data_IF_026101191553
#
_entry.id   IF_026101191553
#
_cell.length_a   1.000
_cell.length_b   1.000
_cell.length_c   1.000
_cell.angle_alpha   90.00
_cell.angle_beta   90.00
_cell.angle_gamma   90.00
#
_symmetry.space_group_name_H-M   'P 1'
#
loop_
_entity.id
_entity.type
_entity.pdbx_description
1 polymer ?
#
# COMPACT_ATOMS: atom_id res chain seq x y z
N UNK A 1 15.72 8.42 16.06
CA UNK A 1 15.13 7.21 15.15
C UNK A 1 16.09 6.28 15.20
N UNK A 2 15.72 4.82 15.74
CA UNK A 2 16.82 4.35 15.66
C UNK A 2 16.84 3.10 14.49
N UNK A 3 18.14 3.13 14.28
CA UNK A 3 18.07 2.53 12.81
C UNK A 3 18.81 1.20 12.93
N UNK A 4 18.20 0.28 12.61
CA UNK A 4 19.32 -0.89 11.46
C UNK A 4 19.66 -0.90 10.37
N UNK A 5 21.18 -1.30 10.16
CA UNK A 5 21.78 -1.81 8.61
C UNK A 5 22.35 -2.90 8.59
N UNK A 6 21.39 -4.14 7.85
CA UNK A 6 21.95 -5.47 8.18
C UNK A 6 22.22 -5.65 6.19
N UNK A 7 23.61 -5.70 6.13
CA UNK A 7 24.38 -5.96 4.80
C UNK A 7 25.56 -6.94 4.58
N UNK A 8 26.33 -6.53 3.44
CA UNK A 8 27.59 -7.40 3.03
C UNK A 8 27.08 -9.23 3.39
N UNK A 9 27.83 -9.98 2.88
CA UNK A 9 28.26 -11.41 2.79
C UNK A 9 28.45 -11.89 3.80
N UNK A 10 27.02 -12.57 4.07
CA UNK A 10 26.80 -13.44 4.79
C UNK A 10 27.17 -15.17 4.82
N UNK A 11 27.62 -15.74 5.26
CA UNK A 11 28.48 -16.86 5.28
C UNK A 11 29.48 -16.85 4.65
N UNK A 12 30.68 -15.81 4.22
CA UNK A 12 31.79 -15.54 3.67
C UNK A 12 32.46 -14.40 4.52
N UNK A 13 31.40 -13.86 6.06
CA UNK A 13 32.02 -13.02 6.55
C UNK A 13 32.66 -11.94 5.97
N UNK A 14 32.20 -11.37 4.90
CA UNK A 14 32.76 -10.53 3.79
C UNK A 14 31.86 -8.97 4.11
N UNK A 15 32.61 -8.04 4.44
CA UNK A 15 31.55 -6.61 4.19
C UNK A 15 31.06 -6.05 2.98
N UNK A 16 30.16 -5.20 3.05
CA UNK A 16 29.95 -4.46 1.73
C UNK A 16 30.93 -2.98 1.67
N UNK A 17 31.18 -2.49 1.33
CA UNK A 17 31.51 -1.38 0.86
C UNK A 17 30.59 -0.11 0.42
N UNK A 18 29.28 -0.67 -0.24
CA UNK A 18 28.20 -0.06 -0.45
C UNK A 18 27.65 -0.01 1.03
N UNK A 19 27.14 -0.51 1.57
CA UNK A 19 26.66 -0.71 3.06
C UNK A 19 27.24 0.13 3.87
N UNK A 20 28.94 0.25 4.10
CA UNK A 20 29.85 1.51 4.66
C UNK A 20 29.51 2.72 4.87
N UNK A 21 29.13 2.88 3.00
CA UNK A 21 28.96 4.23 2.40
C UNK A 21 27.55 4.53 3.06
N UNK A 22 26.77 4.07 2.78
CA UNK A 22 25.33 4.28 2.81
C UNK A 22 25.17 4.65 4.73
N UNK A 23 25.91 3.23 5.44
CA UNK A 23 25.66 3.76 6.63
C UNK A 23 26.43 5.19 7.55
N UNK A 24 27.10 5.99 6.36
CA UNK A 24 28.03 7.32 7.06
C UNK A 24 27.20 8.58 6.63
N UNK A 25 26.35 7.97 5.71
CA UNK A 25 25.30 9.21 5.47
C UNK A 25 24.02 8.99 6.81
N UNK A 26 23.29 7.80 7.09
CA UNK A 26 22.26 7.49 7.22
C UNK A 26 22.37 7.44 8.88
N UNK A 27 23.54 7.14 9.49
CA UNK A 27 23.95 7.08 10.81
C UNK A 27 23.74 9.00 11.13
N UNK A 28 24.38 9.97 10.59
CA UNK A 28 24.07 11.16 10.97
C UNK A 28 22.81 11.89 11.70
N UNK A 29 21.62 10.69 11.22
CA UNK A 29 20.29 11.12 11.11
C UNK A 29 19.53 10.17 12.32
N UNK A 30 20.70 9.34 12.74
CA UNK A 30 19.91 8.19 13.40
C UNK A 30 20.31 9.10 14.95
N UNK A 31 19.82 8.91 16.05
CA UNK A 31 20.01 8.75 17.55
C UNK A 31 20.67 7.54 17.84
N UNK A 32 20.30 6.27 17.89
CA UNK A 32 20.64 4.20 17.64
C UNK A 32 21.14 4.21 16.59
N UNK A 33 21.98 3.80 16.37
CA UNK A 33 22.90 3.25 15.06
C UNK A 33 23.25 2.29 15.30
N UNK A 34 22.69 1.00 14.17
CA UNK A 34 23.61 -0.66 14.60
C UNK A 34 23.53 -0.99 12.90
N UNK A 35 24.83 -1.58 13.29
CA UNK A 35 24.96 -2.18 11.72
C UNK A 35 25.81 -3.68 11.17
N UNK A 36 25.12 -4.37 10.76
CA UNK A 36 25.75 -5.52 10.51
C UNK A 36 25.89 -5.66 9.18
N UNK A 37 27.41 -5.77 8.93
CA UNK A 37 27.92 -5.47 7.60
C UNK A 37 28.60 -6.98 6.95
N UNK A 38 28.26 -7.89 7.00
CA UNK A 38 28.62 -9.17 6.41
C UNK A 38 28.45 -10.12 8.17
N UNK A 39 29.35 -11.47 8.03
CA UNK A 39 29.11 -12.30 9.25
C UNK A 39 28.66 -13.75 8.99
N UNK A 40 28.14 -14.48 9.74
CA UNK A 40 28.07 -15.68 9.50
C UNK A 40 25.99 -16.16 9.86
N UNK A 41 25.45 -16.59 8.66
CA UNK A 41 24.47 -17.14 8.35
C UNK A 41 23.13 -17.26 9.42
N UNK A 42 24.04 -17.81 10.94
CA UNK A 42 23.05 -17.69 11.86
C UNK A 42 23.24 -15.96 12.59
N UNK A 43 24.21 -15.05 12.32
CA UNK A 43 24.08 -14.04 13.12
C UNK A 43 23.49 -13.08 12.46
N UNK A 44 22.26 -13.45 11.47
CA UNK A 44 20.94 -12.42 10.68
C UNK A 44 19.98 -12.72 11.58
N UNK A 45 19.55 -11.79 12.10
CA UNK A 45 18.51 -11.18 12.56
C UNK A 45 17.54 -11.95 12.65
N UNK A 46 16.65 -12.71 12.96
CA UNK A 46 15.17 -12.83 12.80
C UNK A 46 14.44 -11.83 13.54
N UNK A 47 14.60 -11.14 14.16
CA UNK A 47 13.51 -9.83 14.15
C UNK A 47 14.04 -8.70 14.70
N UNK A 48 13.67 -7.40 13.92
CA UNK A 48 13.96 -6.22 13.38
C UNK A 48 13.68 -5.48 14.36
N UNK A 49 14.05 -4.85 15.53
CA UNK A 49 13.89 -3.59 16.74
C UNK A 49 14.51 -2.70 16.25
N UNK A 50 13.95 -2.02 15.13
CA UNK A 50 14.53 -0.86 15.13
C UNK A 50 13.38 0.16 14.25
N UNK A 51 13.68 1.39 14.69
CA UNK A 51 12.07 2.47 13.89
C UNK A 51 12.38 2.34 11.92
N UNK A 52 13.93 2.37 11.66
CA UNK A 52 13.69 2.06 10.34
C UNK A 52 15.19 0.65 10.12
N UNK A 53 14.59 0.46 9.62
CA UNK A 53 15.36 -0.99 9.03
C UNK A 53 15.80 -1.25 7.06
N UNK A 54 17.44 -1.24 6.98
CA UNK A 54 17.45 -1.66 5.72
C UNK A 54 18.20 -2.74 5.66
N UNK A 55 17.34 -4.12 4.80
CA UNK A 55 17.82 -5.59 4.86
C UNK A 55 18.34 -5.40 3.47
N UNK A 56 19.59 -5.78 3.18
CA UNK A 56 20.53 -5.96 2.28
C UNK A 56 21.94 -6.63 2.27
N UNK A 57 21.11 -7.84 2.72
CA UNK A 57 22.42 -9.21 2.91
C UNK A 57 22.71 -9.58 1.54
N UNK A 58 23.70 -10.00 1.21
CA UNK A 58 24.12 -10.74 -0.09
C UNK A 58 23.97 -9.74 -1.36
N UNK A 59 24.02 -8.66 -1.28
CA UNK A 59 23.26 -7.97 -2.69
C UNK A 59 24.89 -7.78 -3.72
N UNK A 60 25.87 -8.42 -3.22
CA UNK A 60 27.04 -8.38 -3.81
C UNK A 60 27.24 -9.83 -4.64
N UNK A 61 26.33 -11.16 -4.22
CA UNK A 61 26.27 -12.18 -4.35
C UNK A 61 25.04 -13.03 -4.92
N UNK A 62 24.51 -13.65 -4.42
CA UNK A 62 23.15 -14.68 -4.27
C UNK A 62 22.24 -13.74 -3.10
N UNK A 63 21.00 -13.30 -3.95
CA UNK A 63 20.02 -12.69 -2.70
C UNK A 63 19.87 -14.06 -1.90
N UNK A 64 19.59 -13.19 -0.47
CA UNK A 64 19.44 -14.00 1.24
C UNK A 64 18.13 -14.11 1.01
N UNK A 65 17.58 -15.41 0.83
CA UNK A 65 15.86 -15.67 1.12
C UNK A 65 15.53 -15.64 3.11
N UNK A 66 16.60 -15.31 3.89
CA UNK A 66 15.65 -15.18 4.58
C UNK A 66 15.30 -14.04 4.78
N UNK A 67 13.83 -14.24 5.54
CA UNK A 67 12.57 -12.81 5.81
C UNK A 67 12.49 -12.96 7.49
N UNK A 68 13.21 -11.77 7.88
CA UNK A 68 13.00 -11.38 9.17
C UNK A 68 11.49 -10.97 9.72
N UNK A 69 11.06 -10.76 10.85
CA UNK A 69 9.79 -9.73 11.48
C UNK A 69 10.54 -8.82 11.56
N UNK A 70 9.98 -7.67 10.91
CA UNK A 70 9.55 -6.16 11.27
C UNK A 70 9.11 -5.82 12.73
N UNK A 71 9.07 -4.98 13.94
CA UNK A 71 8.86 -4.50 14.85
C UNK A 71 7.36 -3.34 13.86
N UNK A 72 6.19 -3.43 14.91
CA UNK A 72 4.98 -3.04 14.08
C UNK A 72 5.47 -1.61 14.58
N UNK A 73 4.64 -1.04 13.32
CA UNK A 73 5.26 0.54 12.63
C UNK A 73 6.08 0.99 12.29
N UNK A 74 7.08 -0.21 12.09
CA UNK A 74 8.60 -0.08 11.55
C UNK A 74 8.55 0.49 10.35
N UNK A 75 9.39 1.12 9.54
CA UNK A 75 9.59 1.15 8.06
C UNK A 75 10.80 0.37 7.75
N UNK A 76 10.46 -0.67 7.13
CA UNK A 76 11.64 -1.69 6.38
C UNK A 76 11.84 -1.82 4.77
N UNK A 77 12.87 -1.45 4.69
CA UNK A 77 13.64 -1.19 3.30
C UNK A 77 14.47 -2.32 2.78
N UNK A 78 13.81 -2.94 2.09
CA UNK A 78 14.30 -4.84 1.43
C UNK A 78 15.56 -3.94 0.35
N UNK A 79 16.89 -4.79 0.13
CA UNK A 79 16.89 -4.76 -1.55
C UNK A 79 16.54 -5.87 -2.57
N UNK A 80 16.97 -5.65 -4.04
CA UNK A 80 17.11 -6.52 -4.67
C UNK A 80 17.69 -6.35 -6.14
N UNK A 81 18.88 -7.18 -6.26
CA UNK A 81 19.56 -7.14 -7.56
C UNK A 81 18.80 -7.20 -8.82
N UNK A 82 18.56 -6.56 -9.53
CA UNK A 82 18.00 -6.12 -10.58
C UNK A 82 19.09 -6.85 -11.58
N UNK A 83 18.48 -7.73 -12.35
CA UNK A 83 19.38 -8.70 -13.78
C UNK A 83 18.20 -8.25 -14.79
N UNK A 84 19.34 -8.76 -16.08
CA UNK A 84 18.66 -8.70 -17.41
C UNK A 84 17.69 -9.49 -17.08
N UNK A 85 16.12 -8.67 -17.74
CA UNK A 85 15.04 -9.33 -17.82
C UNK A 85 14.10 -9.00 -16.93
N UNK A 86 14.28 -8.69 -16.01
CA UNK A 86 13.89 -8.07 -14.70
C UNK A 86 12.91 -6.71 -14.87
N UNK A 87 12.28 -7.21 -14.18
CA UNK A 87 10.83 -5.53 -14.51
C UNK A 87 10.88 -4.85 -13.35
N UNK A 88 10.51 -3.83 -13.03
CA UNK A 88 10.31 -3.34 -11.81
C UNK A 88 9.38 -4.18 -11.03
N UNK A 89 8.28 -4.61 -11.53
CA UNK A 89 7.50 -5.17 -10.62
C UNK A 89 8.27 -6.15 -10.31
N UNK A 90 9.25 -7.23 -10.54
CA UNK A 90 10.47 -8.17 -9.39
C UNK A 90 10.59 -7.45 -8.63
N UNK A 91 11.50 -6.07 -7.97
CA UNK A 91 11.88 -5.13 -7.09
C UNK A 91 10.50 -4.99 -6.05
N UNK A 92 9.53 -4.78 -6.38
CA UNK A 92 8.33 -4.79 -6.08
C UNK A 92 7.77 -5.48 -5.15
N UNK A 93 7.78 -7.25 -5.97
CA UNK A 93 7.23 -8.50 -5.42
C UNK A 93 8.31 -8.75 -4.14
N UNK A 94 9.20 -8.28 -3.85
CA UNK A 94 10.36 -8.77 -2.88
C UNK A 94 9.52 -7.24 -1.89
N UNK A 95 9.02 -6.27 -2.20
CA UNK A 95 8.62 -5.42 -0.51
C UNK A 95 7.09 -6.26 0.13
N UNK A 96 6.56 -6.84 -0.57
CA UNK A 96 5.45 -7.86 -0.62
C UNK A 96 6.13 -9.53 0.18
N UNK A 97 7.22 -9.79 -0.21
CA UNK A 97 7.53 -10.88 0.26
C UNK A 97 8.49 -10.68 1.87
N UNK A 98 8.72 -9.78 1.76
CA UNK A 98 9.75 -9.08 3.18
C UNK A 98 8.49 -8.46 4.00
N UNK A 99 7.69 -7.92 3.57
CA UNK A 99 6.51 -7.15 4.54
C UNK A 99 7.26 -5.71 4.36
N UNK A 100 7.69 -5.38 3.37
CA UNK A 100 8.80 -4.02 3.79
C UNK A 100 7.53 -2.90 3.65
N UNK A 101 8.62 -1.56 2.85
CA UNK A 101 7.55 -0.11 2.95
C UNK A 101 8.24 0.19 1.21
N UNK A 102 9.46 -0.17 1.23
CA UNK A 102 10.08 0.20 -0.02
C UNK A 102 11.26 -0.90 -0.30
N UNK A 103 11.95 -1.01 -1.72
CA UNK A 103 13.05 -1.63 -2.37
C UNK A 103 14.07 -1.02 -2.89
N UNK A 104 15.16 -1.26 -2.39
CA UNK A 104 16.29 -0.18 -3.15
C UNK A 104 16.76 -1.44 -4.45
N UNK A 105 16.05 -1.19 -5.42
CA UNK A 105 16.97 -1.73 -6.96
C UNK A 105 17.89 -1.66 -7.02
N UNK A 106 18.84 -2.90 -7.64
CA UNK A 106 20.18 -2.62 -7.45
C UNK A 106 20.82 -2.72 -9.36
N UNK A 107 21.25 -1.88 -9.66
CA UNK A 107 21.56 -2.45 -10.94
C UNK A 107 22.92 -2.57 -10.97
N UNK A 108 23.73 -3.88 -11.30
CA UNK A 108 25.22 -3.64 -11.37
C UNK A 108 25.47 -3.95 -12.58
N UNK A 109 24.84 -4.32 -13.58
CA UNK A 109 25.37 -3.99 -15.32
C UNK A 109 25.99 -2.59 -15.43
N UNK A 110 25.29 -1.75 -14.80
CA UNK A 110 26.05 -0.31 -15.18
C UNK A 110 26.85 0.15 -14.02
N UNK A 111 27.83 0.61 -14.54
CA UNK A 111 29.28 1.25 -14.13
C UNK A 111 29.21 2.83 -14.26
N UNK A 112 29.01 3.77 -12.52
CA UNK A 112 28.75 3.28 -11.53
C UNK A 112 27.57 2.56 -11.54
N UNK A 113 27.34 1.61 -10.21
CA UNK A 113 26.04 0.77 -10.41
C UNK A 113 24.68 2.14 -10.08
N UNK A 114 23.81 2.14 -10.42
CA UNK A 114 22.68 2.95 -10.22
C UNK A 114 21.91 2.00 -9.38
N UNK A 115 21.22 2.70 -8.48
CA UNK A 115 20.22 2.33 -7.12
C UNK A 115 18.31 3.09 -8.11
N UNK A 116 17.34 2.15 -7.85
CA UNK A 116 16.43 3.20 -7.38
C UNK A 116 15.71 2.77 -6.28
N UNK A 117 15.20 3.90 -5.46
CA UNK A 117 13.93 3.41 -4.56
C UNK A 117 12.79 3.43 -4.90
N UNK A 118 12.20 2.19 -4.96
CA UNK A 118 10.44 1.86 -5.44
C UNK A 118 9.71 1.56 -3.59
N UNK A 119 8.20 2.40 -4.05
CA UNK A 119 7.91 2.24 -2.86
C UNK A 119 6.73 0.65 -3.00
N UNK A 120 6.31 0.66 -2.59
CA UNK A 120 4.59 -0.89 -2.45
C UNK A 120 3.84 -0.74 -3.62
N UNK A 121 3.72 0.56 -4.22
CA UNK A 121 2.51 1.25 -5.39
C UNK A 121 3.55 0.96 -6.75
N UNK A 122 5.04 1.35 -6.54
CA UNK A 122 5.90 1.50 -7.41
C UNK A 122 6.33 2.41 -8.06
N UNK A 123 5.77 3.43 -7.07
CA UNK A 123 6.63 4.80 -7.26
C UNK A 123 8.06 4.89 -7.08
N UNK A 124 8.68 5.76 -7.97
CA UNK A 124 10.23 5.60 -7.35
C UNK A 124 10.58 7.06 -7.23
N UNK A 125 11.11 6.73 -6.01
CA UNK A 125 11.56 7.73 -5.20
C UNK A 125 13.08 8.34 -5.09
N UNK A 126 14.20 7.58 -6.13
CA UNK A 126 15.29 8.05 -6.42
C UNK A 126 15.62 7.09 -7.36
N UNK A 127 16.69 7.63 -8.24
CA UNK A 127 16.97 7.09 -9.39
C UNK A 127 18.59 7.48 -9.94
N UNK A 128 19.22 6.91 -9.70
CA UNK A 128 20.86 7.78 -9.68
C UNK A 128 22.12 6.37 -9.23
N UNK A 129 23.15 7.12 -9.17
CA UNK A 129 24.47 6.38 -8.56
C UNK A 129 25.08 6.91 -7.11
N UNK A 130 24.41 7.81 -6.85
CA UNK A 130 25.17 8.45 -5.79
C UNK A 130 24.31 8.04 -4.79
N UNK A 131 25.25 7.67 -4.07
CA UNK A 131 24.78 7.11 -2.28
C UNK A 131 24.49 7.86 -1.39
N UNK A 132 24.58 9.32 -1.54
CA UNK A 132 24.75 10.62 -0.92
C UNK A 132 22.81 10.86 -0.63
N UNK A 133 22.75 10.63 -1.74
CA UNK A 133 21.27 11.24 -2.14
C UNK A 133 20.40 9.72 -2.36
N UNK A 134 20.66 9.01 -2.73
CA UNK A 134 20.21 7.84 -2.10
C UNK A 134 19.79 7.40 -0.54
N UNK A 135 20.62 7.76 0.52
CA UNK A 135 20.81 7.51 1.70
C UNK A 135 19.61 9.20 2.15
N UNK A 136 19.47 9.83 1.43
CA UNK A 136 18.76 11.45 1.60
C UNK A 136 17.34 11.09 1.99
N UNK A 137 17.20 10.24 0.15
CA UNK A 137 15.56 9.83 -0.31
C UNK A 137 15.59 8.92 0.71
N UNK A 138 16.11 7.76 1.14
CA UNK A 138 15.75 7.26 2.45
C UNK A 138 15.19 7.22 3.46
N UNK A 139 16.32 8.61 4.13
CA UNK A 139 15.48 9.59 5.27
C UNK A 139 14.46 9.72 4.93
N UNK A 140 13.92 10.78 3.54
CA UNK A 140 12.58 11.53 3.30
C UNK A 140 11.99 10.67 3.24
N UNK A 141 12.25 9.59 2.58
CA UNK A 141 10.88 8.10 2.70
C UNK A 141 10.87 8.06 4.13
N UNK A 142 11.22 7.58 4.73
CA UNK A 142 11.03 6.86 6.27
C UNK A 142 9.92 8.31 7.17
N UNK A 143 10.35 9.63 6.74
CA UNK A 143 10.18 10.87 7.82
C UNK A 143 8.55 10.53 7.08
N UNK A 144 8.17 10.58 5.70
CA UNK A 144 7.05 10.32 4.76
C UNK A 144 5.76 9.41 5.61
N UNK A 145 6.66 8.26 5.75
CA UNK A 145 6.00 7.22 5.93
C UNK A 145 5.86 7.18 7.65
N UNK A 146 6.28 7.75 7.92
CA UNK A 146 5.86 7.81 9.40
C UNK A 146 4.87 9.19 9.88
N UNK A 147 4.75 10.44 8.99
CA UNK A 147 3.53 10.91 8.66
C UNK A 147 2.34 10.32 9.09
N UNK A 148 2.14 9.27 8.16
CA UNK A 148 0.94 8.42 7.73
C UNK A 148 0.24 8.11 8.98
N UNK A 149 -1.13 9.13 9.31
CA UNK A 149 -2.12 8.57 10.51
C UNK A 149 -3.07 7.38 10.05
N UNK A 150 -2.96 6.24 10.92
CA UNK A 150 -3.31 5.04 10.06
C UNK A 150 -4.29 4.82 11.89
N UNK A 151 -5.57 4.59 11.69
CA UNK A 151 -6.38 3.86 12.21
C UNK A 151 -6.74 2.00 12.54
N UNK A 152 -6.02 1.73 13.57
CA UNK A 152 -5.74 0.31 13.74
C UNK A 152 -7.61 -0.58 13.78
N UNK A 153 -8.05 -1.32 12.68
CA UNK A 153 -8.69 -2.08 12.96
C UNK A 153 -8.98 -3.20 13.83
N UNK A 154 -10.16 -3.14 14.90
CA UNK A 154 -10.45 -4.27 15.56
C UNK A 154 -11.13 -5.76 15.62
N UNK A 155 -11.10 -6.74 15.87
CA UNK A 155 -11.96 -7.70 15.59
C UNK A 155 -12.81 -7.77 16.51
N UNK A 156 -14.01 -7.99 16.35
CA UNK A 156 -15.17 -8.15 17.50
C UNK A 156 -16.24 -9.15 16.99
N UNK A 157 -15.92 -10.34 16.74
CA UNK A 157 -17.11 -11.22 16.65
C UNK A 157 -18.79 -10.78 17.23
N UNK A 158 -18.68 -10.43 18.55
CA UNK A 158 -19.78 -9.57 19.28
C UNK A 158 -21.07 -8.92 18.21
N UNK A 159 -20.10 -8.05 17.30
CA UNK A 159 -20.98 -7.26 16.52
C UNK A 159 -22.06 -7.63 15.72
N UNK A 160 -23.21 -6.95 15.59
CA UNK A 160 -24.31 -7.40 14.89
C UNK A 160 -24.23 -6.90 13.72
N UNK A 161 -24.30 -7.42 12.49
CA UNK A 161 -24.30 -6.98 11.14
C UNK A 161 -25.34 -6.79 10.82
N UNK A 162 -25.61 -5.44 9.56
CA UNK A 162 -26.59 -4.71 9.18
C UNK A 162 -26.86 -5.76 7.99
N UNK A 163 -28.17 -5.82 7.64
CA UNK A 163 -28.00 -6.35 6.19
C UNK A 163 -27.99 -5.33 4.95
N UNK A 164 -27.63 -5.67 3.65
CA UNK A 164 -27.35 -4.65 2.66
C UNK A 164 -28.18 -5.36 1.23
N UNK A 165 -28.60 -5.27 1.00
CA UNK A 165 -29.90 -5.64 0.10
C UNK A 165 -29.25 -5.59 -1.10
N UNK A 166 -28.63 -4.43 -1.62
CA UNK A 166 -27.54 -4.63 -2.98
C UNK A 166 -25.93 -4.95 -3.25
N UNK A 167 -25.27 -5.46 -1.94
CA UNK A 167 -23.85 -5.96 -2.13
C UNK A 167 -24.08 -7.14 -3.13
N UNK A 168 -24.77 -7.94 -3.19
CA UNK A 168 -24.60 -8.52 -4.52
C UNK A 168 -24.23 -7.95 -6.01
N UNK A 169 -24.93 -6.86 -6.02
CA UNK A 169 -24.99 -6.08 -7.33
C UNK A 169 -23.94 -5.45 -7.51
N UNK A 170 -23.18 -4.69 -6.12
CA UNK A 170 -21.74 -4.53 -5.82
C UNK A 170 -20.73 -5.18 -6.50
N UNK A 171 -20.62 -6.23 -6.40
CA UNK A 171 -20.18 -7.41 -6.07
C UNK A 171 -19.53 -7.81 -8.02
N UNK A 172 -20.76 -7.87 -8.12
CA UNK A 172 -21.23 -8.18 -9.84
C UNK A 172 -20.20 -6.87 -10.36
N UNK A 173 -20.75 -5.49 -9.95
CA UNK A 173 -19.85 -3.73 -10.96
C UNK A 173 -18.56 -4.21 -10.70
N UNK A 174 -18.35 -4.44 -9.55
CA UNK A 174 -16.64 -4.57 -8.87
C UNK A 174 -15.90 -5.51 -9.76
N UNK A 175 -16.60 -6.62 -10.11
CA UNK A 175 -15.76 -8.20 -10.75
C UNK A 175 -15.85 -8.25 -11.76
N UNK A 176 -17.20 -7.26 -12.62
CA UNK A 176 -16.61 -7.10 -14.22
C UNK A 176 -15.44 -5.67 -14.31
N UNK A 177 -15.79 -4.59 -13.47
CA UNK A 177 -14.45 -3.84 -13.42
C UNK A 177 -13.27 -4.33 -13.38
N UNK A 178 -13.23 -5.46 -12.56
CA UNK A 178 -11.28 -5.91 -12.11
C UNK A 178 -10.86 -6.50 -13.51
N UNK A 179 -11.52 -6.81 -14.17
CA UNK A 179 -11.09 -7.79 -15.44
C UNK A 179 -10.52 -6.42 -16.02
N UNK A 180 -10.80 -5.06 -15.72
CA UNK A 180 -10.35 -4.24 -16.85
C UNK A 180 -8.98 -3.56 -15.99
N UNK A 181 -8.54 -3.86 -14.87
CA UNK A 181 -7.52 -3.18 -14.77
C UNK A 181 -6.89 -4.43 -14.07
N UNK A 182 -5.30 -3.79 -14.31
CA UNK A 182 -4.36 -4.96 -15.01
C UNK A 182 -3.93 -5.17 -13.08
N UNK A 183 -3.43 -6.44 -12.81
CA UNK A 183 -2.68 -6.80 -11.78
C UNK A 183 -1.58 -6.41 -11.70
N UNK A 184 -1.17 -5.47 -10.44
CA UNK A 184 0.20 -5.00 -10.18
C UNK A 184 1.26 -5.65 -9.51
N UNK A 185 1.16 -6.65 -8.99
CA UNK A 185 2.40 -7.59 -8.37
C UNK A 185 1.69 -8.90 -8.55
N UNK A 186 2.24 -9.98 -9.25
CA UNK A 186 1.73 -11.36 -8.95
C UNK A 186 0.27 -11.60 -8.54
N UNK A 187 0.26 -12.43 -7.29
CA UNK A 187 -1.22 -13.32 -6.88
C UNK A 187 -1.64 -11.58 -6.00
N UNK A 188 -1.14 -10.28 -5.90
CA UNK A 188 -1.64 -9.88 -5.30
C UNK A 188 -2.68 -8.66 -6.00
N UNK A 189 -4.07 -8.46 -5.93
CA UNK A 189 -4.99 -7.51 -5.93
C UNK A 189 -4.95 -6.51 -5.27
N UNK A 190 -5.01 -5.12 -5.83
CA UNK A 190 -5.23 -3.99 -5.74
C UNK A 190 -6.53 -3.49 -5.54
N UNK A 191 -6.72 -2.21 -5.03
CA UNK A 191 -7.60 -1.85 -4.64
C UNK A 191 -8.83 -2.65 -3.14
N UNK A 192 -10.04 -2.42 -3.59
CA UNK A 192 -11.08 -2.77 -2.75
C UNK A 192 -12.45 -2.08 -3.29
N UNK A 193 -13.76 -2.42 -2.58
CA UNK A 193 -14.98 -2.03 -2.86
C UNK A 193 -16.10 -1.87 -1.63
N UNK A 194 -16.20 -1.00 -1.19
CA UNK A 194 -17.17 -0.54 -0.21
C UNK A 194 -18.23 -0.54 -0.09
N UNK A 195 -19.41 -0.28 0.97
CA UNK A 195 -21.01 0.17 0.93
C UNK A 195 -21.11 0.66 2.19
N UNK A 196 -22.18 1.57 2.36
CA UNK A 196 -22.66 1.68 3.25
C UNK A 196 -23.87 1.12 3.81
N UNK A 197 -24.24 0.39 5.30
CA UNK A 197 -25.54 -0.28 5.16
C UNK A 197 -26.41 1.06 5.57
N UNK A 198 -27.27 0.27 5.15
CA UNK A 198 -28.73 1.65 5.24
C UNK A 198 -29.28 0.94 6.45
N UNK A 199 -28.91 2.72 7.33
CA UNK A 199 -30.26 2.40 8.26
C UNK A 199 -31.85 2.77 7.27
N UNK A 200 -32.54 2.15 7.95
CA UNK A 200 -33.94 2.63 7.44
C UNK A 200 -34.25 4.04 7.86
N UNK A 201 -33.78 4.32 9.03
CA UNK A 201 -33.90 6.02 8.83
C UNK A 201 -32.91 7.11 8.96
N UNK A 202 -32.91 8.21 8.01
CA UNK A 202 -31.41 9.07 8.24
C UNK A 202 -31.79 9.72 9.94
N UNK A 203 -31.52 9.09 10.22
CA UNK A 203 -31.16 9.71 12.24
C UNK A 203 -29.45 9.92 11.73
N UNK A 204 -29.34 11.23 11.79
CA UNK A 204 -28.19 11.47 12.50
C UNK A 204 -27.12 10.66 13.78
N UNK A 205 -27.46 9.35 13.20
CA UNK A 205 -26.41 8.33 14.22
C UNK A 205 -24.86 8.24 13.56
N UNK A 206 -24.16 8.79 14.36
CA UNK A 206 -22.73 8.58 14.02
C UNK A 206 -21.91 7.16 13.86
N UNK A 207 -23.18 6.43 14.22
CA UNK A 207 -22.81 4.86 14.24
C UNK A 207 -23.58 3.97 13.03
N UNK A 208 -22.66 3.98 11.95
CA UNK A 208 -23.05 2.70 10.76
C UNK A 208 -22.31 1.79 10.57
N UNK A 209 -22.37 1.08 9.89
CA UNK A 209 -21.71 -0.10 9.47
C UNK A 209 -21.16 0.46 7.80
N UNK A 210 -20.39 -0.71 7.45
CA UNK A 210 -19.73 -0.49 6.33
C UNK A 210 -19.71 -2.00 6.06
N UNK A 211 -19.80 -3.10 4.57
CA UNK A 211 -19.21 -3.86 3.87
C UNK A 211 -18.03 -3.86 3.39
N UNK A 212 -17.22 -3.75 3.47
CA UNK A 212 -15.86 -3.74 2.92
C UNK A 212 -15.18 -5.13 2.01
N UNK A 213 -14.54 -4.76 1.30
CA UNK A 213 -13.92 -6.42 0.78
C UNK A 213 -12.33 -6.67 1.32
N UNK A 214 -12.25 -7.65 1.88
CA UNK A 214 -10.98 -7.91 2.46
C UNK A 214 -9.60 -7.79 1.64
N UNK A 215 -8.33 -8.10 2.99
CA UNK A 215 -7.08 -7.33 2.38
C UNK A 215 -6.96 -9.07 1.45
N UNK A 216 -5.94 -8.34 0.62
CA UNK A 216 -5.32 -9.36 -0.75
C UNK A 216 -6.77 -10.15 -1.36
N UNK A 217 -7.49 -9.82 -1.16
CA UNK A 217 -9.16 -10.46 -1.90
C UNK A 217 -8.96 -10.44 -3.22
N UNK A 218 -9.26 -11.67 -4.39
CA UNK A 218 -9.52 -11.69 -5.81
C UNK A 218 -10.25 -10.86 -6.29
N UNK A 219 -10.15 -9.35 -6.93
CA UNK A 219 -11.07 -9.14 -7.17
C UNK A 219 -12.39 -8.87 -8.10
N UNK A 220 -11.85 -9.81 -8.93
CA UNK A 220 -12.32 -10.71 -9.84
C UNK A 220 -13.62 -12.10 -9.50
N UNK A 221 -13.45 -12.21 -8.69
CA UNK A 221 -13.91 -13.68 -8.05
C UNK A 221 -14.65 -12.91 -6.42
N UNK A 222 -14.70 -12.06 -6.13
CA UNK A 222 -15.35 -11.40 -4.76
C UNK A 222 -16.67 -12.30 -4.57
N UNK A 223 -17.11 -12.55 -3.82
CA UNK A 223 -18.68 -13.31 -3.34
C UNK A 223 -18.92 -12.63 -1.71
N UNK A 224 -20.45 -12.87 -1.90
CA UNK A 224 -20.99 -11.99 -0.54
C UNK A 224 -20.39 -12.39 0.46
N UNK A 225 -19.78 -14.22 0.61
CA UNK A 225 -19.36 -14.40 2.03
C UNK A 225 -17.53 -14.04 2.31
N UNK A 226 -16.90 -13.02 1.19
CA UNK A 226 -15.76 -12.18 0.98
C UNK A 226 -15.90 -11.19 1.65
N UNK A 227 -17.22 -10.16 1.99
CA UNK A 227 -16.96 -9.15 2.50
C UNK A 227 -17.06 -9.08 3.71
N UNK A 228 -16.01 -8.09 4.58
CA UNK A 228 -15.88 -8.00 5.94
C UNK A 228 -17.08 -6.46 6.11
N UNK A 229 -18.04 -6.95 7.55
CA UNK A 229 -18.47 -5.90 8.03
C UNK A 229 -17.94 -5.34 9.02
N UNK A 230 -17.54 -4.02 8.63
CA UNK A 230 -17.04 -3.18 10.15
C UNK A 230 -17.93 -1.49 10.04
N UNK A 231 -17.55 -1.33 11.30
CA UNK A 231 -18.35 -0.22 12.11
C UNK A 231 -17.49 0.89 12.10
N UNK A 232 -18.21 2.02 12.56
CA UNK A 232 -17.49 3.50 12.38
C UNK A 232 -16.80 3.58 13.57
N UNK A 233 -16.96 2.82 14.73
CA UNK A 233 -16.03 2.65 15.80
C UNK A 233 -14.31 1.89 15.23
N UNK A 234 -14.93 1.36 14.05
CA UNK A 234 -13.38 0.73 13.28
C UNK A 234 -12.87 -1.35 14.32
N UNK A 235 -14.36 -1.54 14.74
CA UNK A 235 -14.60 -2.89 14.57
C UNK A 235 -14.88 -3.45 13.59
N UNK A 236 -14.34 -4.67 13.51
CA UNK A 236 -14.62 -5.91 12.08
C UNK A 236 -15.12 -6.73 12.96
N UNK A 237 -15.76 -7.84 11.92
CA UNK A 237 -16.82 -9.34 12.07
C UNK A 237 -15.67 -10.14 11.39
N UNK A 238 -15.98 -11.09 12.12
CA UNK A 238 -14.80 -12.24 11.07
C UNK A 238 -13.68 -12.54 11.20
N UNK A 239 -12.99 -13.53 10.03
CA UNK A 239 -11.75 -14.05 10.48
C UNK A 239 -10.40 -13.35 9.11
N UNK A 240 -11.21 -12.07 8.31
CA UNK A 240 -10.92 -12.19 7.46
C UNK A 240 -10.12 -10.42 8.03
N UNK A 241 -9.22 -9.75 7.51
CA UNK A 241 -9.04 -8.43 7.94
C UNK A 241 -9.78 -7.53 6.79
N UNK A 242 -10.36 -6.33 7.21
CA UNK A 242 -10.71 -5.01 6.11
C UNK A 242 -9.18 -4.53 5.21
N UNK A 243 -9.90 -3.96 4.09
CA UNK A 243 -9.16 -3.24 3.44
C UNK A 243 -8.21 -2.48 4.61
N UNK A 244 -7.39 -2.05 4.03
CA UNK A 244 -6.33 -1.08 4.95
C UNK A 244 -6.77 0.29 4.24
N UNK A 245 -7.74 0.41 3.60
CA UNK A 245 -8.30 2.03 3.21
C UNK A 245 -9.25 2.42 4.00
N UNK A 246 -9.97 1.02 4.74
CA UNK A 246 -11.50 1.13 5.27
C UNK A 246 -10.94 2.21 6.16
N UNK A 247 -10.18 2.46 6.87
CA UNK A 247 -10.53 3.69 7.90
C UNK A 247 -10.37 4.74 6.96
N UNK A 248 -9.90 5.09 5.63
CA UNK A 248 -9.98 6.92 5.40
C UNK A 248 -11.38 6.26 4.67
N UNK A 249 -12.18 5.10 3.90
CA UNK A 249 -12.97 5.36 3.21
C UNK A 249 -14.46 5.46 4.62
N UNK A 250 -14.22 5.12 5.92
CA UNK A 250 -14.77 5.62 7.33
C UNK A 250 -15.06 6.82 7.18
N UNK A 251 -14.50 7.52 6.83
CA UNK A 251 -13.77 9.21 6.98
C UNK A 251 -14.41 9.92 5.70
N UNK A 252 -14.40 8.94 5.01
CA UNK A 252 -15.41 9.85 3.64
C UNK A 252 -16.59 9.64 3.67
N UNK A 253 -17.54 8.37 4.46
CA UNK A 253 -18.69 8.19 4.18
C UNK A 253 -19.46 8.82 5.31
N UNK A 254 -18.63 9.41 6.70
CA UNK A 254 -18.86 10.28 7.12
C UNK A 254 -19.25 11.69 7.10
N UNK A 255 -17.98 12.50 6.21
CA UNK A 255 -18.29 13.58 5.72
C UNK A 255 -19.30 13.56 4.47
N UNK A 256 -19.94 12.54 4.16
CA UNK A 256 -20.61 12.47 2.45
C UNK A 256 -21.86 11.47 3.33
N UNK A 257 -22.63 11.72 3.88
CA UNK A 257 -23.62 11.07 4.55
C UNK A 257 -24.80 10.35 3.25
N UNK A 258 -24.39 10.83 2.20
CA UNK A 258 -25.19 10.85 0.81
C UNK A 258 -24.37 9.64 0.21
N UNK A 259 -23.31 9.48 0.32
CA UNK A 259 -22.69 8.43 0.14
C UNK A 259 -22.94 7.40 0.49
N UNK A 260 -23.18 6.28 -0.48
CA UNK A 260 -23.39 4.59 -0.37
C UNK A 260 -22.90 3.61 -1.00
N UNK A 261 -21.90 4.09 -2.06
CA UNK A 261 -20.74 3.01 -2.84
C UNK A 261 -19.86 3.68 -2.94
N UNK A 262 -18.73 2.91 -2.52
CA UNK A 262 -17.14 3.09 -3.14
C UNK A 262 -16.15 1.83 -3.86
N UNK A 263 -15.65 2.54 -4.93
CA UNK A 263 -14.93 1.48 -5.81
C UNK A 263 -13.41 2.03 -5.83
N UNK A 264 -12.44 1.48 -4.73
CA UNK A 264 -10.97 1.77 -5.40
C UNK A 264 -10.45 0.97 -6.46
N UNK A 265 -9.45 1.18 -7.08
CA UNK A 265 -8.16 0.76 -7.79
C UNK A 265 -7.42 1.21 -8.71
N UNK A 266 -5.65 0.45 -8.12
CA UNK A 266 -5.03 1.12 -8.30
C UNK A 266 -4.45 1.44 -10.47
N UNK A 267 -5.38 2.02 -10.53
CA UNK A 267 -5.14 2.82 -12.04
C UNK A 267 -5.56 3.85 -11.71
N UNK A 268 -5.34 4.77 -12.87
CA UNK A 268 -5.92 6.31 -13.01
C UNK A 268 -7.14 6.43 -14.49
N UNK A 269 -7.90 7.51 -13.98
CA UNK A 269 -9.42 7.55 -14.89
C UNK A 269 -8.67 9.01 -15.23
N UNK A 270 -8.66 8.72 -16.88
CA UNK A 270 -8.75 9.77 -17.87
C UNK A 270 -9.52 10.67 -17.75
N UNK A 271 -9.10 12.11 -17.19
CA UNK A 271 -10.07 13.44 -17.68
C UNK A 271 -10.66 13.43 -15.82
N UNK A 272 -10.63 12.56 -15.16
CA UNK A 272 -10.86 13.00 -13.51
C UNK A 272 -9.91 13.57 -12.68
N UNK A 273 -10.36 14.54 -11.55
CA UNK A 273 -9.62 15.48 -10.96
C UNK A 273 -8.71 14.55 -10.42
N UNK A 274 -7.64 15.00 -9.79
CA UNK A 274 -6.01 14.40 -9.51
C UNK A 274 -6.24 14.99 -7.79
N UNK A 275 -5.84 13.99 -6.42
CA UNK A 275 -5.62 14.70 -5.27
C UNK A 275 -4.36 15.17 -5.26
N UNK A 276 -4.27 16.99 -4.24
CA UNK A 276 -2.56 17.36 -4.48
C UNK A 276 -1.55 16.78 -3.88
N UNK A 277 -1.88 15.78 -2.77
CA UNK A 277 -0.46 15.28 -2.45
C UNK A 277 -1.19 13.35 -2.81
N UNK A 278 0.35 12.67 -1.91
CA UNK A 278 0.37 11.57 -2.38
C UNK A 278 0.12 11.10 -0.99
N UNK A 279 -0.48 9.77 -0.69
CA UNK A 279 -0.69 9.44 0.94
C UNK A 279 -0.07 7.75 0.54
N UNK A 280 0.22 7.33 1.33
CA UNK A 280 -0.13 6.18 2.10
C UNK A 280 -1.04 5.30 1.92
N UNK A 281 -1.64 4.10 1.82
CA UNK A 281 -2.68 3.16 1.96
C UNK A 281 -3.15 3.24 3.21
N UNK A 282 -4.09 3.58 3.55
CA UNK A 282 -4.77 3.79 4.98
C UNK A 282 -4.35 4.87 5.71
N UNK A 283 -3.98 5.80 5.03
CA UNK A 283 -3.51 7.36 5.57
C UNK A 283 -4.86 7.96 6.02
N UNK A 284 -5.46 8.53 7.20
CA UNK A 284 -6.75 9.10 6.94
C UNK A 284 -6.78 10.40 6.73
N UNK A 285 -6.06 11.16 6.50
CA UNK A 285 -5.49 12.08 5.72
C UNK A 285 -5.93 13.06 4.21
N UNK A 286 -6.05 11.20 3.67
CA UNK A 286 -6.23 11.44 2.09
C UNK A 286 -7.66 11.71 2.34
N UNK A 287 -8.65 11.52 3.11
CA UNK A 287 -10.17 11.59 3.11
C UNK A 287 -10.79 13.15 3.46
N UNK A 288 -9.15 14.38 3.74
CA UNK A 288 -9.69 15.40 3.29
C UNK A 288 -9.41 16.16 1.98
N UNK A 289 -9.10 15.34 1.20
CA UNK A 289 -8.64 16.03 -0.14
C UNK A 289 -9.65 15.32 -1.06
N UNK A 290 -9.77 13.96 -0.73
CA UNK A 290 -11.12 13.06 -1.46
C UNK A 290 -12.05 13.99 -1.21
N UNK A 291 -12.82 14.12 -0.07
CA UNK A 291 -13.86 15.12 0.31
C UNK A 291 -14.43 16.34 -0.21
N UNK A 292 -12.73 17.25 -0.68
CA UNK A 292 -13.08 18.21 -0.92
C UNK A 292 -13.28 18.20 -2.88
N UNK A 293 -13.08 16.65 -3.59
CA UNK A 293 -13.20 16.78 -4.72
C UNK A 293 -14.59 16.05 -5.08
N UNK A 294 -15.09 15.37 -4.19
CA UNK A 294 -16.17 14.06 -4.59
C UNK A 294 -17.14 14.89 -4.43
N UNK A 295 -17.19 16.12 -3.78
CA UNK A 295 -18.94 17.45 -4.05
C UNK A 295 -18.94 17.25 -5.74
N UNK A 296 -18.25 17.82 -6.46
CA UNK A 296 -18.35 17.86 -8.10
C UNK A 296 -18.11 16.39 -8.85
N UNK A 297 -17.90 16.00 -8.11
CA UNK A 297 -17.20 14.48 -9.51
C UNK A 297 -17.18 13.32 -8.31
N UNK A 298 -17.84 12.27 -9.56
CA UNK A 298 -18.02 11.05 -9.15
C UNK A 298 -17.10 9.91 -8.99
N UNK A 299 -15.73 10.41 -9.75
CA UNK A 299 -14.72 10.24 -9.82
C UNK A 299 -13.38 10.76 -9.79
N UNK A 300 -12.61 10.49 -8.65
CA UNK A 300 -10.78 11.41 -8.67
C UNK A 300 -9.88 10.29 -8.93
N UNK A 301 -8.94 10.47 -8.64
CA UNK A 301 -7.57 10.12 -9.12
C UNK A 301 -6.81 10.33 -7.83
N UNK A 302 -6.61 9.55 -7.36
CA UNK A 302 -5.54 9.62 -6.05
C UNK A 302 -3.93 9.66 -6.15
N UNK A 303 -3.90 10.91 -6.13
CA UNK A 303 -2.02 11.29 -6.46
C UNK A 303 -1.23 10.28 -6.34
N UNK A 304 -0.59 9.03 -7.42
CA UNK A 304 0.60 8.30 -7.34
C UNK A 304 -0.20 6.97 -6.18
N UNK A 305 -1.26 6.69 -6.58
CA UNK A 305 -1.83 5.54 -5.51
C UNK A 305 -2.88 5.16 -6.40
N UNK A 306 -4.00 6.01 -7.47
CA UNK A 306 -4.94 5.16 -7.90
C UNK A 306 -6.25 5.69 -8.09
N UNK A 307 -7.50 5.65 -8.64
CA UNK A 307 -8.69 5.88 -8.66
C UNK A 307 -9.63 5.86 -7.10
N UNK A 308 -10.73 6.61 -7.65
CA UNK A 308 -11.67 6.31 -5.89
C UNK A 308 -12.71 7.04 -6.81
N UNK A 309 -13.96 6.09 -7.15
CA UNK A 309 -15.51 5.97 -7.39
C UNK A 309 -16.25 6.09 -6.48
N UNK A 310 -17.34 7.19 -6.72
CA UNK A 310 -18.30 7.10 -5.23
C UNK A 310 -19.83 7.57 -6.22
N UNK A 311 -20.67 6.45 -5.50
CA UNK A 311 -22.42 6.83 -5.92
C UNK A 311 -22.80 6.86 -4.36
N UNK A 312 -24.42 7.74 -4.69
CA UNK A 312 -25.22 7.87 -4.19
C UNK A 312 -25.92 6.31 -4.30
N UNK A 313 -26.05 5.84 -5.90
CA UNK A 313 -26.73 4.69 -5.95
C UNK A 313 -25.96 3.74 -6.81
N UNK A 314 -26.90 2.28 -6.41
CA UNK A 314 -25.89 1.35 -7.10
C UNK A 314 -26.49 1.18 -8.50
N UNK A 315 -27.27 1.97 -9.23
CA UNK A 315 -27.91 2.30 -10.91
C UNK A 315 -26.67 3.32 -11.35
N UNK A 316 -26.39 4.00 -10.36
CA UNK A 316 -25.31 5.29 -11.09
C UNK A 316 -23.98 4.68 -11.14
N UNK A 317 -23.90 3.81 -9.87
CA UNK A 317 -22.54 3.46 -10.22
C UNK A 317 -22.58 2.32 -11.20
N UNK A 318 -23.12 1.48 -11.33
CA UNK A 318 -23.74 1.11 -12.83
C UNK A 318 -23.00 1.78 -14.18
N UNK A 319 -23.66 2.33 -14.18
CA UNK A 319 -23.57 3.67 -15.42
C UNK A 319 -22.20 3.96 -15.49
N UNK A 320 -21.07 4.90 -14.06
CA UNK A 320 -20.30 5.21 -14.42
C UNK A 320 -19.17 4.50 -14.45
N UNK A 321 -19.40 2.95 -13.99
CA UNK A 321 -18.37 2.10 -14.41
C UNK A 321 -18.41 1.25 -15.74
N UNK A 322 -19.86 1.27 -16.18
CA UNK A 322 -20.33 0.84 -17.52
C UNK A 322 -19.75 1.82 -18.73
N UNK A 323 -19.72 3.16 -18.09
CA UNK A 323 -19.10 4.23 -19.40
C UNK A 323 -17.17 4.18 -19.28
N UNK A 324 -16.65 4.20 -18.44
CA UNK A 324 -15.58 3.87 -18.27
C UNK A 324 -14.28 2.63 -18.49
N UNK A 325 -15.15 1.62 -18.85
CA UNK A 325 -15.20 0.27 -19.29
C UNK A 325 -15.24 0.56 -20.75
N UNK A 326 -16.54 0.97 -21.72
CA UNK A 326 -16.77 1.11 -23.29
C UNK A 326 -15.87 2.08 -23.54
N UNK A 327 -15.60 3.18 -22.50
CA UNK A 327 -14.82 3.81 -23.36
C UNK A 327 -13.30 3.73 -23.13
N UNK A 328 -12.54 3.01 -22.40
CA UNK A 328 -11.49 2.46 -22.55
C UNK A 328 -10.77 3.34 -20.97
N UNK A 329 -11.32 3.77 -20.58
CA UNK A 329 -10.88 5.52 -19.31
C UNK A 329 -9.65 5.12 -18.66
N UNK A 330 -8.75 3.76 -18.36
CA UNK A 330 -8.16 3.43 -17.29
C UNK A 330 -6.99 3.64 -18.21
N UNK A 331 -5.89 4.46 -17.23
CA UNK A 331 -4.46 4.18 -18.13
C UNK A 331 -3.73 4.11 -16.46
N UNK A 332 -2.60 3.93 -16.52
CA UNK A 332 -1.54 3.60 -15.69
C UNK A 332 -0.15 4.82 -15.92
N UNK A 333 -0.09 5.26 -15.21
CA UNK A 333 1.35 6.13 -14.53
C UNK A 333 2.50 5.32 -15.18
N UNK A 334 3.36 5.54 -15.81
CA UNK A 334 4.42 4.75 -15.85
C UNK A 334 5.91 4.90 -15.55
#
# INVERSE_FOLDING_TARGET
MKTLIVGGNFGQAKPSKIIDEISKYISKSSSEFEILNGGEIENLPKYLDSDLSLWMPNIENEEQKHYPIKKQGSVLICSKVMRDGYKDIDAVSRIFKMHGNAVIAIYKDKKPFVFRLIDALGNEWYNGSSIEELSQCIISFYNWTKQAIRINTIQNNSLKEEDHPFLAELIEINNSLAKFIKRQCGDRFFGNISTRCQQLFPSASLNFGIYVSPRNSNKEELTYKDMVYINSDMHYKGDKKPSVDSPCQIEIYKRHPELHYMIHGHAFIEGAPTTENYYLCGDVREADEVSTLIKDNWAINLKNHGFLICSQGIGDLKLIVNFLINHNKFYYER
#
